data_IF_587258157437
#
_entry.id   IF_587258157437
#
_cell.length_a   1.000
_cell.length_b   1.000
_cell.length_c   1.000
_cell.angle_alpha   90.00
_cell.angle_beta   90.00
_cell.angle_gamma   90.00
#
_symmetry.space_group_name_H-M   'P 1'
#
loop_
_entity.id
_entity.type
_entity.pdbx_description
1 polymer ?
#
# COMPACT_ATOMS: atom_id res chain seq x y z
N UNK A 1 -22.72 -5.41 4.08
CA UNK A 1 -21.29 -5.64 4.44
C UNK A 1 -21.41 -6.76 3.70
N UNK A 2 -20.16 -6.70 2.95
CA UNK A 2 -19.28 -8.38 2.62
C UNK A 2 -17.98 -7.88 3.15
N UNK A 3 -17.27 -9.20 3.40
CA UNK A 3 -15.91 -9.51 3.37
C UNK A 3 -14.77 -10.65 3.04
N UNK A 4 -13.94 -10.33 2.68
CA UNK A 4 -13.06 -11.45 2.14
C UNK A 4 -11.73 -11.44 2.67
N UNK A 5 -11.26 -12.60 2.98
CA UNK A 5 -9.99 -12.92 4.14
C UNK A 5 -9.02 -13.43 3.43
N UNK A 6 -7.87 -13.00 3.26
CA UNK A 6 -6.72 -13.07 2.63
C UNK A 6 -5.10 -13.46 4.19
N UNK A 7 -4.90 -14.77 4.20
CA UNK A 7 -4.42 -15.14 5.31
C UNK A 7 -2.83 -14.77 4.86
N UNK A 8 -2.02 -14.17 5.81
CA UNK A 8 -0.56 -14.23 5.12
C UNK A 8 0.12 -15.19 4.81
N UNK A 9 -0.28 -16.59 5.09
CA UNK A 9 0.29 -17.86 4.42
C UNK A 9 -0.37 -18.38 3.22
N UNK A 10 -1.33 -17.44 2.51
CA UNK A 10 -2.44 -17.97 1.76
C UNK A 10 -1.32 -17.07 0.25
N UNK A 11 -0.96 -15.90 0.77
CA UNK A 11 0.06 -15.02 -0.12
C UNK A 11 1.09 -15.82 -0.79
N UNK A 12 0.79 -15.44 -2.09
CA UNK A 12 1.76 -15.80 -3.55
C UNK A 12 3.41 -15.54 -2.78
N UNK A 13 4.04 -16.10 -2.99
CA UNK A 13 5.61 -16.32 -2.75
C UNK A 13 6.90 -15.85 -3.57
N UNK A 14 7.44 -15.10 -4.05
CA UNK A 14 9.02 -15.51 -4.87
C UNK A 14 10.03 -14.63 -4.19
N UNK A 15 11.05 -15.38 -4.55
CA UNK A 15 12.17 -15.56 -3.86
C UNK A 15 13.47 -15.73 -4.27
N UNK A 16 14.72 -14.75 -4.92
CA UNK A 16 15.23 -14.84 -5.95
C UNK A 16 16.27 -14.23 -5.62
N UNK A 17 16.84 -14.69 -4.29
CA UNK A 17 18.14 -14.77 -3.43
C UNK A 17 18.60 -13.27 -3.04
N UNK A 18 18.26 -12.42 -3.60
CA UNK A 18 18.34 -10.83 -3.55
C UNK A 18 16.94 -10.14 -2.80
N UNK A 19 15.85 -10.54 -3.25
CA UNK A 19 14.57 -10.36 -3.32
C UNK A 19 13.54 -11.42 -2.58
N UNK A 20 13.19 -10.98 -1.24
CA UNK A 20 12.05 -11.73 -0.78
C UNK A 20 10.78 -11.12 -1.30
N UNK A 21 9.50 -11.23 -1.69
CA UNK A 21 8.08 -11.02 -2.16
C UNK A 21 7.15 -11.66 -1.68
N UNK A 22 6.41 -11.12 -1.26
CA UNK A 22 4.98 -12.24 -0.69
C UNK A 22 3.99 -11.14 -1.34
N UNK A 23 2.86 -11.58 -2.57
CA UNK A 23 2.65 -10.83 -3.09
C UNK A 23 0.55 -11.65 -2.50
N UNK A 24 0.16 -10.23 -2.18
CA UNK A 24 -1.52 -10.58 -1.94
C UNK A 24 -2.32 -10.51 -2.75
N UNK A 25 -2.02 -10.03 -4.36
CA UNK A 25 -2.72 -10.17 -5.55
C UNK A 25 -1.81 -10.66 -6.82
N UNK A 26 -2.76 -11.29 -8.17
CA UNK A 26 -1.48 -12.55 -8.85
C UNK A 26 -1.21 -11.10 -9.54
N UNK A 27 0.52 -11.50 -9.64
CA UNK A 27 1.88 -10.63 -9.96
C UNK A 27 2.54 -11.10 -10.23
N UNK A 28 3.54 -10.96 -11.29
CA UNK A 28 4.48 -11.42 -12.34
C UNK A 28 4.28 -13.02 -12.11
N UNK A 29 5.18 -14.10 -11.87
CA UNK A 29 4.49 -15.22 -12.18
C UNK A 29 3.66 -16.16 -11.30
N UNK A 30 3.55 -15.44 -10.10
CA UNK A 30 1.86 -15.74 -9.40
C UNK A 30 1.15 -15.82 -9.60
N UNK A 31 0.16 -16.36 -9.75
CA UNK A 31 -1.46 -16.23 -10.51
C UNK A 31 -2.24 -16.70 -9.37
N UNK A 32 -3.40 -15.91 -8.87
CA UNK A 32 -4.85 -16.78 -8.49
C UNK A 32 -5.47 -16.26 -9.33
N UNK A 33 -6.86 -16.64 -9.62
CA UNK A 33 -8.22 -16.30 -10.24
C UNK A 33 -8.96 -15.38 -9.48
N UNK A 34 -8.94 -15.39 -8.08
CA UNK A 34 -9.75 -15.16 -7.11
C UNK A 34 -9.27 -13.79 -6.39
N UNK A 35 -7.43 -13.77 -6.79
CA UNK A 35 -7.33 -12.57 -6.17
C UNK A 35 -6.47 -11.80 -7.71
N UNK A 36 -6.93 -11.15 -8.69
CA UNK A 36 -6.28 -10.27 -9.56
C UNK A 36 -5.98 -9.08 -9.15
N UNK A 37 -7.40 -8.48 -7.84
CA UNK A 37 -7.46 -7.14 -7.72
C UNK A 37 -8.48 -6.99 -6.76
N UNK A 38 -8.49 -6.17 -6.03
CA UNK A 38 -9.45 -5.11 -4.74
C UNK A 38 -10.43 -4.15 -5.40
N UNK A 39 -11.42 -4.09 -5.54
CA UNK A 39 -12.08 -2.68 -6.43
C UNK A 39 -10.50 -2.17 -7.31
N UNK A 40 -10.71 -1.07 -7.28
CA UNK A 40 -9.17 -0.39 -7.88
C UNK A 40 -7.88 -0.83 -7.51
N UNK A 41 -7.75 -1.23 -6.21
CA UNK A 41 -6.39 -2.26 -5.85
C UNK A 41 -6.11 -3.31 -6.60
N UNK A 42 -4.93 -3.08 -7.44
CA UNK A 42 -4.36 -4.11 -8.51
C UNK A 42 -3.16 -4.92 -7.70
N UNK A 43 -2.16 -4.58 -7.05
CA UNK A 43 -0.87 -5.15 -6.34
C UNK A 43 -0.99 -4.51 -4.63
N UNK A 44 -0.46 -5.58 -3.65
CA UNK A 44 -0.15 -5.38 -2.62
C UNK A 44 0.98 -6.20 -2.36
N UNK A 45 2.40 -5.67 -2.94
CA UNK A 45 3.80 -6.78 -2.14
C UNK A 45 4.90 -6.40 -1.01
N UNK A 46 4.67 -6.82 0.16
CA UNK A 46 5.58 -6.83 1.37
C UNK A 46 6.80 -7.33 0.70
N UNK A 47 7.64 -6.85 0.62
CA UNK A 47 8.99 -6.89 -0.17
C UNK A 47 10.44 -6.60 0.73
N UNK A 48 11.31 -7.10 0.73
CA UNK A 48 12.06 -7.47 1.40
C UNK A 48 13.62 -7.12 0.57
N UNK A 49 14.41 -6.49 0.53
CA UNK A 49 15.34 -6.17 -0.87
C UNK A 49 16.86 -6.34 0.11
N UNK A 50 17.78 -7.26 -0.04
CA UNK A 50 19.08 -7.11 0.39
C UNK A 50 20.02 -5.48 0.02
N UNK A 51 20.75 -5.80 0.94
CA UNK A 51 21.36 -4.08 0.65
C UNK A 51 22.49 -4.19 -1.04
N UNK A 52 22.21 -2.92 -1.36
CA UNK A 52 22.63 -2.40 -2.50
C UNK A 52 21.97 -2.95 -3.61
N UNK A 53 20.82 -4.00 -2.97
CA UNK A 53 20.30 -4.37 -4.84
C UNK A 53 18.88 -3.73 -4.87
N UNK A 54 18.32 -4.28 -6.11
CA UNK A 54 17.10 -3.53 -6.39
C UNK A 54 16.44 -4.27 -7.77
N UNK A 55 15.30 -3.53 -8.03
CA UNK A 55 14.72 -3.35 -9.14
C UNK A 55 15.20 -2.81 -10.27
N UNK A 56 15.84 -3.22 -11.42
CA UNK A 56 16.82 -2.59 -12.53
C UNK A 56 15.35 -1.60 -13.21
N UNK A 57 16.04 -0.52 -14.02
CA UNK A 57 14.79 -0.06 -14.87
C UNK A 57 14.04 -0.51 -15.61
N UNK A 58 12.78 -0.23 -15.20
CA UNK A 58 11.78 -1.41 -16.38
C UNK A 58 10.32 0.33 -16.32
N UNK A 59 9.53 0.00 -17.23
CA UNK A 59 8.60 0.49 -17.33
C UNK A 59 7.01 0.30 -16.87
N UNK A 60 6.38 1.52 -16.62
CA UNK A 60 4.98 1.21 -16.31
C UNK A 60 4.27 2.47 -16.66
N UNK A 61 2.72 1.99 -16.80
CA UNK A 61 2.00 3.58 -17.66
C UNK A 61 0.96 2.83 -17.26
N UNK A 62 0.25 4.12 -17.01
CA UNK A 62 -1.34 3.80 -16.67
C UNK A 62 -1.52 3.35 -15.02
N UNK A 63 -0.96 3.52 -14.48
CA UNK A 63 -0.52 3.07 -12.73
C UNK A 63 -0.29 3.93 -11.38
N UNK A 64 -0.98 3.87 -10.38
CA UNK A 64 -0.67 4.68 -9.48
C UNK A 64 0.40 3.89 -8.22
N UNK A 65 1.59 3.70 -8.82
CA UNK A 65 2.29 3.46 -7.53
C UNK A 65 2.52 3.98 -6.22
N UNK A 66 2.75 3.42 -5.08
CA UNK A 66 2.59 3.79 -4.18
C UNK A 66 3.70 2.67 -3.21
N UNK A 67 5.31 3.50 -2.49
CA UNK A 67 6.05 2.96 -1.92
C UNK A 67 5.74 3.51 -0.37
N UNK A 68 5.95 2.54 0.46
CA UNK A 68 6.49 2.85 2.18
C UNK A 68 7.02 1.92 2.84
N UNK A 69 8.19 2.23 2.78
CA UNK A 69 8.71 1.62 3.89
C UNK A 69 8.53 1.49 5.13
N UNK A 70 8.85 -0.06 5.41
CA UNK A 70 8.62 -0.51 6.89
C UNK A 70 10.30 -0.17 7.79
N UNK A 71 11.11 -0.50 7.06
CA UNK A 71 12.25 -0.80 7.55
C UNK A 71 13.04 -0.03 6.74
N UNK A 72 14.42 0.40 7.08
CA UNK A 72 15.47 0.68 5.96
C UNK A 72 14.98 1.68 4.66
N UNK A 73 15.64 1.87 3.64
CA UNK A 73 15.14 3.07 2.47
C UNK A 73 15.65 2.60 1.49
N UNK A 74 14.50 3.68 0.53
CA UNK A 74 14.81 3.08 -0.96
C UNK A 74 15.76 4.36 -1.96
N UNK A 75 15.78 3.75 -2.65
CA UNK A 75 16.51 4.90 -3.48
C UNK A 75 15.68 4.53 -5.28
N UNK A 76 14.88 5.58 -5.12
CA UNK A 76 14.04 5.89 -6.73
C UNK A 76 14.75 6.58 -8.01
N UNK A 77 14.92 5.98 -8.60
CA UNK A 77 15.92 7.39 -10.20
C UNK A 77 14.41 6.43 -11.25
N UNK A 78 13.70 7.55 -11.97
CA UNK A 78 13.07 7.56 -12.96
C UNK A 78 13.69 8.10 -14.33
N UNK A 79 13.00 8.33 -15.14
CA UNK A 79 13.45 9.03 -16.57
C UNK A 79 13.11 10.27 -16.79
N UNK A 80 11.82 10.98 -15.78
CA UNK A 80 12.11 12.24 -15.84
C UNK A 80 13.03 13.14 -15.04
N UNK A 81 14.28 12.61 -14.79
CA UNK A 81 15.51 12.70 -14.25
C UNK A 81 15.08 13.04 -12.37
N UNK A 82 14.24 12.31 -12.10
CA UNK A 82 14.11 12.18 -10.41
C UNK A 82 15.22 11.35 -9.99
N UNK A 83 15.69 11.40 -8.83
CA UNK A 83 16.60 10.58 -7.62
C UNK A 83 16.76 11.07 -6.99
N UNK A 84 16.09 10.03 -5.85
CA UNK A 84 15.40 10.46 -4.66
C UNK A 84 15.69 9.27 -3.21
N UNK A 85 15.83 9.45 -2.25
CA UNK A 85 15.71 8.46 -1.34
C UNK A 85 14.51 8.63 -0.56
N UNK A 86 13.89 7.90 -0.71
CA UNK A 86 12.63 7.26 0.14
C UNK A 86 12.77 6.24 1.03
N UNK A 87 12.70 7.36 2.74
CA UNK A 87 13.16 6.90 3.89
C UNK A 87 12.09 6.14 4.38
N UNK A 88 12.28 5.63 5.78
CA UNK A 88 11.53 4.86 6.66
C UNK A 88 10.23 6.18 6.85
N UNK A 89 9.00 5.71 7.30
CA UNK A 89 7.85 7.15 7.37
C UNK A 89 8.06 7.69 6.30
N UNK A 90 8.10 7.58 5.26
CA UNK A 90 8.09 8.41 3.92
C UNK A 90 6.78 7.59 3.25
N UNK A 91 5.83 8.27 2.67
CA UNK A 91 5.18 7.82 1.91
C UNK A 91 5.36 8.38 0.30
N UNK A 92 5.76 7.83 -0.64
CA UNK A 92 6.20 7.97 -2.02
C UNK A 92 5.16 7.47 -3.12
N UNK A 93 4.52 8.33 -3.74
CA UNK A 93 3.73 7.84 -4.78
C UNK A 93 4.77 8.51 -6.59
N UNK A 94 4.29 7.78 -7.62
CA UNK A 94 4.85 8.11 -8.73
C UNK A 94 3.14 7.60 -9.37
N UNK A 95 2.85 8.44 -10.44
CA UNK A 95 1.58 8.10 -10.89
C UNK A 95 2.37 8.21 -12.95
N UNK A 96 2.39 6.84 -13.10
CA UNK A 96 2.89 6.10 -14.64
C UNK A 96 2.31 7.39 -15.50
N UNK A 97 0.75 7.57 -15.39
CA UNK A 97 0.61 8.12 -16.26
C UNK A 97 0.81 8.14 -17.88
N UNK A 98 1.06 8.66 -19.40
CA UNK A 98 1.57 8.14 -20.54
C UNK A 98 2.69 7.55 -20.69
N UNK A 99 3.76 7.07 -19.62
CA UNK A 99 4.94 6.22 -19.40
C UNK A 99 5.48 6.74 -18.76
N UNK A 100 6.42 6.12 -17.90
CA UNK A 100 7.47 6.24 -16.92
C UNK A 100 8.43 4.91 -16.99
N UNK A 101 9.72 4.96 -16.75
CA UNK A 101 10.16 3.69 -16.84
C UNK A 101 11.22 4.91 -15.20
N UNK A 102 11.23 3.45 -14.24
CA UNK A 102 12.24 3.59 -13.36
C UNK A 102 12.87 2.41 -12.41
N UNK A 103 13.66 2.34 -11.41
CA UNK A 103 14.77 1.76 -10.84
C UNK A 103 13.95 1.98 -9.02
N UNK A 104 14.36 0.91 -8.79
CA UNK A 104 14.21 1.10 -7.33
C UNK A 104 14.75 0.57 -6.40
N UNK A 105 16.11 0.68 -5.86
CA UNK A 105 17.51 -0.10 -4.96
C UNK A 105 16.95 0.02 -3.32
N UNK A 106 17.58 -0.77 -2.67
CA UNK A 106 18.15 -0.60 -1.79
C UNK A 106 19.13 0.47 -1.23
N UNK A 107 18.91 2.11 -0.60
CA UNK A 107 19.72 2.84 -0.26
C UNK A 107 21.01 2.56 0.81
N UNK A 108 20.29 1.06 1.57
CA UNK A 108 21.31 0.35 2.44
C UNK A 108 22.00 -0.37 1.86
N UNK A 109 23.58 0.05 2.82
CA UNK A 109 24.75 -1.24 2.04
C UNK A 109 24.58 -2.53 2.91
N UNK A 110 24.59 -2.26 4.25
CA UNK A 110 24.87 -3.14 5.03
C UNK A 110 23.61 -4.05 6.07
N UNK A 111 21.94 -3.33 5.34
CA UNK A 111 20.95 -3.91 5.90
C UNK A 111 19.81 -3.88 4.83
N UNK A 112 18.91 -4.65 5.37
CA UNK A 112 17.97 -5.04 4.18
C UNK A 112 16.94 -3.67 4.44
N UNK A 113 16.30 -3.78 3.48
CA UNK A 113 14.79 -2.45 2.91
C UNK A 113 13.48 -3.71 3.43
N UNK A 114 12.81 -3.24 3.87
CA UNK A 114 11.74 -4.04 3.92
C UNK A 114 10.23 -2.59 3.70
N UNK A 115 9.14 -3.13 2.53
CA UNK A 115 8.45 -2.23 1.93
C UNK A 115 7.15 -2.62 1.82
N UNK A 116 6.23 -2.21 1.59
CA UNK A 116 4.96 -2.06 0.51
C UNK A 116 4.90 -1.21 -0.46
N UNK A 117 4.75 -2.31 -1.56
CA UNK A 117 4.50 -1.85 -3.22
C UNK A 117 2.64 -2.20 -3.61
N UNK A 118 2.53 -0.63 -3.80
CA UNK A 118 1.07 -0.86 -4.00
C UNK A 118 1.21 -0.33 -5.35
N UNK A 119 -0.09 -0.99 -6.22
CA UNK A 119 -0.77 -0.52 -6.71
C UNK A 119 -1.91 -0.22 -7.12
N UNK A 120 -3.01 1.08 -7.78
CA UNK A 120 -3.88 1.07 -7.57
C UNK A 120 -4.12 2.02 -9.54
N UNK A 121 -5.21 1.31 -9.72
CA UNK A 121 -5.87 1.68 -11.08
C UNK A 121 -5.77 2.71 -11.05
N UNK A 122 -5.80 3.73 -11.79
CA UNK A 122 -5.55 5.17 -12.25
C UNK A 122 -7.24 5.58 -12.28
N UNK A 123 -8.01 6.76 -12.71
CA UNK A 123 -9.09 6.95 -12.56
C UNK A 123 -8.77 7.62 -14.25
N UNK A 124 -8.31 8.71 -14.08
CA UNK A 124 -7.72 9.36 -15.73
C UNK A 124 -6.47 8.25 -16.39
N UNK A 125 -6.18 8.01 -17.75
CA UNK A 125 -5.36 7.42 -18.42
C UNK A 125 -4.86 8.51 -19.23
N UNK A 126 -3.46 8.37 -18.96
CA UNK A 126 -2.64 9.20 -20.02
C UNK A 126 -2.37 10.70 -19.36
N UNK A 127 -2.12 10.48 -18.01
CA UNK A 127 -2.37 11.98 -17.67
C UNK A 127 -0.59 12.31 -17.67
N UNK A 128 0.22 13.74 -17.45
CA UNK A 128 1.13 13.48 -17.35
C UNK A 128 2.35 12.67 -16.10
N UNK A 129 3.00 12.33 -16.19
CA UNK A 129 3.71 11.31 -15.18
C UNK A 129 4.36 12.28 -14.23
N UNK A 130 4.13 11.95 -12.96
CA UNK A 130 4.84 12.74 -11.86
C UNK A 130 5.02 12.06 -10.50
N UNK A 131 5.76 12.77 -9.66
CA UNK A 131 5.99 12.07 -8.35
C UNK A 131 5.88 12.82 -7.35
N UNK A 132 5.71 12.30 -6.10
CA UNK A 132 5.57 12.99 -4.69
C UNK A 132 5.93 12.33 -3.45
N UNK A 133 6.38 12.75 -2.87
CA UNK A 133 6.77 12.05 -1.38
C UNK A 133 6.52 13.23 -0.10
N UNK A 134 6.33 12.51 0.89
CA UNK A 134 5.90 13.22 1.75
C UNK A 134 6.50 12.09 2.46
N UNK A 135 6.93 12.93 4.18
CA UNK A 135 7.23 12.39 5.51
C UNK A 135 5.70 12.26 6.50
N UNK A 136 5.74 11.19 7.13
CA UNK A 136 4.70 11.08 7.70
C UNK A 136 4.84 10.43 9.25
N UNK A 137 5.08 11.23 10.28
CA UNK A 137 5.70 10.73 11.50
C UNK A 137 4.78 9.74 12.54
N UNK A 138 5.57 8.50 13.48
CA UNK A 138 5.11 8.17 13.71
C UNK A 138 4.31 8.55 14.97
N UNK A 139 4.67 9.85 15.74
CA UNK A 139 3.27 9.97 16.62
C UNK A 139 2.35 10.66 15.80
N UNK A 140 2.39 10.93 15.01
CA UNK A 140 0.93 11.90 14.10
C UNK A 140 -0.04 10.73 13.77
N UNK A 141 0.14 9.30 13.84
CA UNK A 141 -0.32 8.14 13.76
C UNK A 141 -0.27 7.33 15.23
N UNK A 142 0.00 8.06 16.47
CA UNK A 142 -0.44 7.24 17.57
C UNK A 142 -1.83 7.08 18.02
N UNK A 143 -2.67 6.31 18.15
CA UNK A 143 -3.94 5.92 18.25
C UNK A 143 -4.52 6.73 17.87
N UNK A 144 -4.45 6.90 16.37
CA UNK A 144 -5.04 8.02 15.29
C UNK A 144 -4.90 6.99 13.98
N UNK A 145 -6.00 7.68 12.95
CA UNK A 145 -6.42 6.79 11.77
C UNK A 145 -5.93 8.37 10.77
N UNK A 146 -4.60 8.56 10.43
CA UNK A 146 -3.95 9.53 9.92
C UNK A 146 -3.86 9.06 8.00
N UNK A 147 -4.52 9.74 7.62
CA UNK A 147 -4.84 9.87 5.74
C UNK A 147 -3.58 9.80 5.33
N UNK A 148 -2.52 9.47 4.63
CA UNK A 148 -1.54 9.66 3.98
C UNK A 148 -1.29 10.10 2.42
N UNK A 149 -2.72 9.05 1.50
CA UNK A 149 -2.70 9.27 0.40
C UNK A 149 -4.31 9.83 0.11
N UNK A 150 -4.08 10.97 -0.63
CA UNK A 150 -5.77 11.10 -0.87
C UNK A 150 -5.58 11.84 -1.87
N UNK A 151 -6.98 11.96 -2.92
CA UNK A 151 -7.28 12.94 -4.13
C UNK A 151 -7.38 14.48 -4.00
N UNK A 152 -7.55 14.64 -2.46
CA UNK A 152 -7.70 15.96 -2.64
C UNK A 152 -7.70 16.33 -1.04
N UNK A 153 -6.34 15.99 -0.36
CA UNK A 153 -6.05 16.38 1.05
C UNK A 153 -4.73 17.27 0.14
N UNK A 154 -4.10 18.72 0.66
CA UNK A 154 -3.14 19.03 1.33
C UNK A 154 -1.96 18.43 1.80
N UNK A 155 -2.04 17.93 3.20
CA UNK A 155 -0.96 17.08 4.08
C UNK A 155 -0.80 15.61 3.20
N UNK A 156 -1.82 15.17 2.93
CA UNK A 156 -1.55 13.88 1.62
C UNK A 156 -0.67 13.72 0.57
N UNK A 157 -0.05 12.82 0.14
CA UNK A 157 0.63 12.47 -0.96
C UNK A 157 -1.07 12.54 -1.93
N UNK A 158 -0.78 12.96 -3.32
CA UNK A 158 -1.66 12.77 -4.26
C UNK A 158 -2.08 11.79 -4.76
N UNK A 159 -3.33 11.19 -5.32
CA UNK A 159 -3.45 10.21 -6.10
C UNK A 159 -4.57 10.54 -7.19
N UNK A 160 -4.29 10.06 -8.36
CA UNK A 160 -5.24 10.35 -9.65
C UNK A 160 -6.11 8.87 -9.26
N UNK A 161 -6.97 8.86 -8.18
CA UNK A 161 -8.24 7.75 -8.32
C UNK A 161 -8.96 8.32 -6.55
N UNK A 162 -10.06 8.36 -7.00
CA UNK A 162 -11.09 8.33 -5.56
C UNK A 162 -10.61 7.11 -4.58
N UNK A 163 -9.40 7.30 -4.21
CA UNK A 163 -9.04 6.52 -3.06
C UNK A 163 -7.95 6.88 -2.32
N UNK A 164 -8.19 6.28 -0.83
CA UNK A 164 -7.24 6.98 0.04
C UNK A 164 -6.42 6.34 0.75
N UNK A 165 -5.27 6.44 1.41
CA UNK A 165 -4.64 5.25 2.18
C UNK A 165 -4.55 6.07 3.47
N UNK A 166 -4.88 5.07 4.97
CA UNK A 166 -4.40 5.36 6.36
C UNK A 166 -3.96 4.35 6.97
N UNK A 167 -2.79 4.82 7.47
CA UNK A 167 -1.82 4.73 8.68
C UNK A 167 -2.23 4.43 10.14
N UNK A 168 -2.29 3.54 10.91
CA UNK A 168 -2.53 3.46 11.89
C UNK A 168 -1.50 2.88 13.25
N UNK A 169 -1.35 3.36 14.50
CA UNK A 169 -0.14 2.67 15.23
C UNK A 169 -1.13 2.88 16.41
N UNK A 170 -1.82 1.76 16.26
CA UNK A 170 -2.81 1.30 17.48
C UNK A 170 -2.29 0.62 19.13
N UNK A 171 -1.91 1.34 20.15
CA UNK A 171 -1.85 0.81 21.09
C UNK A 171 -2.88 -0.44 22.02
N UNK A 172 -2.40 -1.74 22.69
CA UNK A 172 -3.45 -2.44 22.75
C UNK A 172 -4.74 -2.15 23.24
N UNK A 173 -6.02 -2.42 23.08
CA UNK A 173 -7.04 -2.43 23.49
C UNK A 173 -7.64 -0.70 23.21
N UNK A 174 -7.01 -0.11 22.33
CA UNK A 174 -7.64 1.06 21.38
C UNK A 174 -8.58 0.75 20.49
N UNK A 175 -9.52 1.15 20.39
CA UNK A 175 -10.67 1.31 19.38
C UNK A 175 -10.84 2.32 18.37
N UNK A 176 -11.11 2.17 17.25
CA UNK A 176 -11.27 2.74 16.29
C UNK A 176 -12.51 2.72 15.39
N UNK A 177 -13.31 3.66 14.88
CA UNK A 177 -14.11 3.86 13.83
C UNK A 177 -13.71 4.33 12.87
N UNK A 178 -13.34 3.99 11.09
CA UNK A 178 -12.59 4.15 10.06
C UNK A 178 -14.25 4.35 9.46
N UNK A 179 -14.36 5.63 8.46
CA UNK A 179 -15.61 6.09 7.88
C UNK A 179 -14.70 6.00 6.66
N UNK A 180 -15.95 4.90 5.53
CA UNK A 180 -15.47 4.72 4.51
C UNK A 180 -15.35 6.29 3.66
N UNK A 181 -14.67 7.15 3.02
CA UNK A 181 -14.66 8.18 2.22
C UNK A 181 -15.96 8.19 1.56
N UNK A 182 -16.54 7.32 0.77
CA UNK A 182 -17.26 7.14 -0.42
C UNK A 182 -17.76 6.45 0.10
N UNK A 183 -19.02 6.23 -1.06
CA UNK A 183 -20.21 4.85 -0.47
C UNK A 183 -19.99 3.58 -1.51
N UNK A 184 -19.56 4.07 -2.61
CA UNK A 184 -19.22 3.09 -4.00
C UNK A 184 -17.75 2.52 -3.42
N UNK A 185 -17.08 2.97 -2.22
CA UNK A 185 -15.80 2.31 -1.96
C UNK A 185 -15.84 1.30 -0.90
N UNK A 186 -14.82 0.37 -0.98
CA UNK A 186 -14.50 -0.36 -0.24
C UNK A 186 -13.12 -0.37 0.75
N UNK A 187 -12.60 -0.95 1.69
CA UNK A 187 -11.28 -0.95 2.37
C UNK A 187 -10.50 -2.46 2.39
N UNK A 188 -9.53 -2.07 1.76
CA UNK A 188 -8.27 -3.20 1.86
C UNK A 188 -7.65 -2.81 3.35
N UNK A 189 -8.30 -3.34 4.47
CA UNK A 189 -6.95 -3.24 5.91
C UNK A 189 -6.34 -4.52 5.58
N UNK A 190 -4.97 -4.31 5.72
CA UNK A 190 -3.60 -4.81 5.81
C UNK A 190 -2.87 -4.64 6.88
N UNK A 191 -2.60 -6.09 7.84
CA UNK A 191 -1.92 -5.68 9.29
C UNK A 191 -0.34 -5.56 9.26
N UNK A 192 0.18 -4.38 9.03
CA UNK A 192 1.48 -4.16 9.21
C UNK A 192 2.04 -5.17 10.31
N UNK A 193 1.66 -5.08 12.07
CA UNK A 193 1.90 -5.64 12.68
C UNK A 193 1.08 -5.95 13.48
N UNK A 194 1.24 -6.68 14.72
CA UNK A 194 0.70 -6.77 15.70
C UNK A 194 -0.81 -7.81 15.58
N UNK A 195 -2.06 -7.41 15.83
CA UNK A 195 -3.42 -8.63 16.07
C UNK A 195 -4.49 -7.55 16.47
N UNK A 196 -5.19 -7.36 15.29
CA UNK A 196 -6.29 -6.58 15.31
C UNK A 196 -8.00 -7.25 15.21
N UNK A 197 -8.77 -7.25 15.60
CA UNK A 197 -10.09 -7.45 15.62
C UNK A 197 -10.98 -6.38 14.32
N UNK A 198 -11.37 -6.89 13.22
CA UNK A 198 -11.97 -5.87 12.86
C UNK A 198 -13.37 -6.56 12.05
N UNK A 199 -14.18 -5.75 12.74
CA UNK A 199 -15.86 -6.09 12.83
C UNK A 199 -16.23 -7.81 13.07
N UNK A 200 -15.80 -7.62 14.04
CA UNK A 200 -15.61 -9.31 15.00
C UNK A 200 -14.50 -10.70 14.21
N UNK A 201 -14.22 -10.24 13.35
CA UNK A 201 -12.97 -11.23 12.20
C UNK A 201 -11.76 -11.23 13.16
N UNK A 202 -10.73 -11.82 13.41
CA UNK A 202 -9.55 -11.52 13.95
C UNK A 202 -8.55 -11.42 13.07
N UNK A 203 -7.82 -11.23 13.06
CA UNK A 203 -6.46 -10.84 12.16
C UNK A 203 -4.92 -10.72 12.84
N UNK A 204 -4.13 -11.33 12.01
CA UNK A 204 -3.04 -11.24 12.77
C UNK A 204 -2.24 -10.45 11.83
N UNK A 205 -0.69 -10.28 11.72
CA UNK A 205 0.30 -9.69 11.02
C UNK A 205 0.28 -10.32 9.62
N UNK A 206 0.67 -9.23 8.96
CA UNK A 206 0.31 -9.47 7.77
C UNK A 206 -1.27 -10.17 7.02
N UNK A 207 -2.08 -10.43 7.57
CA UNK A 207 -3.22 -10.76 6.95
C UNK A 207 -4.07 -9.50 6.49
N UNK A 208 -4.57 -10.08 5.20
CA UNK A 208 -5.43 -8.96 4.73
C UNK A 208 -6.98 -8.66 5.04
N UNK A 209 -7.90 -8.18 4.76
CA UNK A 209 -9.31 -8.22 5.09
C UNK A 209 -9.98 -7.52 3.99
N UNK A 210 -10.43 -7.50 2.64
CA UNK A 210 -11.16 -6.53 2.08
C UNK A 210 -12.95 -6.59 2.46
N UNK A 211 -13.43 -5.11 2.61
CA UNK A 211 -14.60 -5.00 3.45
C UNK A 211 -15.71 -4.14 2.30
N UNK A 212 -16.55 -3.95 2.56
CA UNK A 212 -17.25 -2.94 1.42
C UNK A 212 -18.71 -3.40 1.65
N UNK A 213 -19.55 -2.66 1.10
CA UNK A 213 -21.13 -2.52 1.27
C UNK A 213 -21.34 -2.03 2.70
N UNK A 214 -20.58 -1.37 3.53
CA UNK A 214 -20.65 -0.45 4.50
C UNK A 214 -20.53 1.02 4.56
N UNK A 215 -20.70 1.47 5.65
CA UNK A 215 -20.02 2.83 5.64
C UNK A 215 -18.99 3.04 6.74
N UNK A 216 -18.87 1.86 7.54
CA UNK A 216 -17.49 2.11 8.43
C UNK A 216 -17.50 0.66 8.85
N UNK A 217 -16.11 0.86 9.58
CA UNK A 217 -15.25 -0.48 10.19
C UNK A 217 -15.12 -0.02 11.80
N UNK A 218 -15.45 -1.15 12.27
CA UNK A 218 -14.88 -0.91 13.66
C UNK A 218 -13.42 -1.94 13.78
N UNK A 219 -12.34 -1.41 14.35
CA UNK A 219 -11.15 -1.62 14.53
C UNK A 219 -10.78 -1.55 15.90
N UNK A 220 -10.42 -2.99 16.77
CA UNK A 220 -10.17 -3.10 18.23
C UNK A 220 -8.93 -3.68 18.17
N UNK A 221 -7.91 -2.91 18.39
CA UNK A 221 -6.34 -3.56 18.50
C UNK A 221 -6.34 -4.49 19.57
N UNK A 222 -5.97 -5.68 19.97
CA UNK A 222 -6.12 -6.27 20.31
C UNK A 222 -4.24 -6.74 21.17
N UNK A 223 -3.35 -6.21 20.38
CA UNK A 223 -2.22 -6.10 20.79
C UNK A 223 -1.79 -4.65 20.09
N UNK A 224 -0.41 -3.68 20.79
CA UNK A 224 -0.13 -2.94 19.66
C UNK A 224 0.01 -3.22 18.45
N UNK A 225 -0.42 -2.60 17.68
CA UNK A 225 -1.00 -2.84 15.88
C UNK A 225 -0.36 -2.03 15.00
N UNK A 226 -0.01 -2.30 14.18
CA UNK A 226 0.26 -1.30 13.10
C UNK A 226 -0.42 -1.42 11.71
N UNK A 227 -1.76 -0.98 11.06
CA UNK A 227 -2.78 -0.97 10.23
C UNK A 227 -2.51 -0.24 8.92
N UNK A 228 -2.53 -0.54 7.92
CA UNK A 228 -3.06 -0.02 6.65
C UNK A 228 -4.32 -0.10 6.27
N UNK A 229 -4.88 0.57 5.71
CA UNK A 229 -6.29 0.97 5.55
C UNK A 229 -6.30 1.42 3.79
N UNK A 230 -6.65 0.75 2.88
CA UNK A 230 -6.75 1.04 1.32
C UNK A 230 -8.25 0.90 1.04
N UNK A 231 -8.46 2.60 1.18
CA UNK A 231 -9.86 2.68 0.63
C UNK A 231 -9.65 3.00 -1.14
N UNK A 232 -10.45 2.17 -1.67
CA UNK A 232 -10.71 2.28 -3.22
C UNK A 232 -12.31 1.99 -3.53
N UNK A 233 -12.37 2.50 -4.99
CA UNK A 233 -13.28 2.01 -5.41
C UNK A 233 -13.79 0.62 -6.07
N UNK A 234 -14.70 0.28 -5.67
CA UNK A 234 -15.57 -1.06 -5.70
C UNK A 234 -15.24 -1.35 -7.03
N UNK A 235 -15.89 -0.42 -8.03
CA UNK A 235 -15.65 -0.66 -9.57
C UNK A 235 -14.93 0.08 -10.03
N UNK A 236 -13.86 -0.44 -11.43
CA UNK A 236 -13.66 0.01 -12.13
C UNK A 236 -14.20 0.99 -13.71
N UNK A 237 -14.19 2.54 -13.73
CA UNK A 237 -14.74 2.69 -15.11
C UNK A 237 -14.02 2.20 -15.76
N UNK A 238 -14.70 1.77 -16.61
CA UNK A 238 -14.29 1.42 -18.21
C UNK A 238 -13.89 2.69 -19.04
N UNK A 239 -12.76 2.91 -18.71
CA UNK A 239 -11.55 4.18 -19.33
C UNK A 239 -11.50 3.79 -20.95
#
# INVERSE_FOLDING_TARGET
>A
MKTILHKANTRGHASFGWLNSYHTFSFGHYYNPERIHFGALRVLNDDTVKGGMGFSKHPHDNMEIVSIPLSGDLHHKDTTGRDEIIRQHDVQIMSAGSGIAHSETNANHDKEVKFLQIWVFPKEKNIEPRYQQKSFKPEDRLNQVLTVVAPDDEHAVWINQDAWFSLANLEAGVEKIYQIKRKENGVYAFIIGGQVTINGEQLDARDGLGIWETETINITANSNTEILLIDVPMKLEEA
#
